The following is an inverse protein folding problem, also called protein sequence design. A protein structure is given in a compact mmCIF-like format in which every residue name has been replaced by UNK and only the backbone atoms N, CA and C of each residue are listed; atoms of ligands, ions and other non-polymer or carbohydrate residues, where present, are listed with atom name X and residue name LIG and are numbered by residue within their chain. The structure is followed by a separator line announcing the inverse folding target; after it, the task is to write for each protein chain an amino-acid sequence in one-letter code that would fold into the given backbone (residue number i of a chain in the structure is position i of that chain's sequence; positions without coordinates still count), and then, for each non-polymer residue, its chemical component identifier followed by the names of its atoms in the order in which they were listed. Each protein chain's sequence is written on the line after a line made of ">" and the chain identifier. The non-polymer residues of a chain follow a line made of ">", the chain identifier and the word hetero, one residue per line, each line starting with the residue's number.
data_IF_100901039791
#
_entry.id   IF_100901039791
#
_cell.length_a   1.000
_cell.length_b   1.000
_cell.length_c   1.000
_cell.angle_alpha   90.00
_cell.angle_beta   90.00
_cell.angle_gamma   90.00
#
_symmetry.space_group_name_H-M   'P 1'
#
loop_
_entity.id
_entity.type
_entity.pdbx_description
1 polymer ?
#
# COMPACT_ATOMS: atom_id res chain seq x y z
N UNK A 1 29.91 -3.14 3.23
CA UNK A 1 29.91 -1.73 4.25
C UNK A 1 29.40 -0.15 3.45
N UNK A 2 29.48 -0.32 2.39
CA UNK A 2 29.19 0.89 1.22
C UNK A 2 27.59 1.28 1.68
N UNK A 3 26.64 0.31 1.79
CA UNK A 3 25.78 0.61 1.86
C UNK A 3 24.95 1.17 3.26
N UNK A 4 25.45 0.61 4.12
CA UNK A 4 25.25 1.07 5.43
C UNK A 4 25.57 3.05 5.58
N UNK A 5 26.60 3.30 5.17
CA UNK A 5 27.15 4.44 5.32
C UNK A 5 26.13 5.37 4.70
N UNK A 6 25.88 4.98 3.51
CA UNK A 6 24.80 5.34 1.80
C UNK A 6 23.24 6.02 3.37
N UNK A 7 22.55 4.68 3.55
CA UNK A 7 21.65 4.94 4.34
C UNK A 7 21.94 5.97 5.82
N UNK A 8 22.71 6.09 6.25
CA UNK A 8 23.05 7.16 7.08
C UNK A 8 23.17 8.64 6.72
N UNK A 9 23.74 8.56 5.55
CA UNK A 9 24.31 9.79 5.30
C UNK A 9 22.60 10.54 4.78
N UNK A 10 21.67 9.55 4.27
CA UNK A 10 20.03 9.89 3.73
C UNK A 10 19.42 10.22 5.60
N UNK A 11 19.33 9.28 6.18
CA UNK A 11 18.77 10.12 7.85
C UNK A 11 19.69 11.77 8.06
N UNK A 12 20.73 11.75 8.01
CA UNK A 12 21.48 12.62 8.26
C UNK A 12 20.95 14.09 7.44
N UNK A 13 20.93 13.83 6.57
CA UNK A 13 20.17 14.66 5.42
C UNK A 13 19.01 15.19 5.63
N UNK A 14 18.19 14.21 6.16
CA UNK A 14 16.72 14.20 6.53
C UNK A 14 16.28 15.30 7.61
N UNK A 15 17.25 15.04 8.96
CA UNK A 15 17.42 15.36 9.90
C UNK A 15 17.92 16.97 9.95
N UNK A 16 19.20 17.54 8.86
CA UNK A 16 19.87 18.33 8.61
C UNK A 16 18.59 19.27 8.12
N UNK A 17 17.66 19.13 6.80
CA UNK A 17 17.02 19.50 6.47
C UNK A 17 15.87 20.22 7.20
N UNK A 18 15.71 19.78 8.25
CA UNK A 18 14.62 20.55 9.74
C UNK A 18 15.04 22.04 10.15
N UNK A 19 16.49 21.58 10.15
CA UNK A 19 17.79 22.98 10.55
C UNK A 19 17.02 24.01 10.00
N UNK A 20 17.23 24.18 8.70
CA UNK A 20 16.83 25.08 7.48
C UNK A 20 15.61 26.00 7.96
N UNK A 21 15.98 27.49 7.86
CA UNK A 21 14.61 28.34 8.31
C UNK A 21 13.69 28.94 6.76
N UNK A 22 14.51 28.34 5.74
CA UNK A 22 13.95 28.14 4.39
C UNK A 22 13.59 27.04 3.91
N UNK A 23 12.35 27.01 3.44
CA UNK A 23 11.46 25.54 3.40
C UNK A 23 11.62 25.24 2.43
N UNK A 24 12.06 26.22 0.99
CA UNK A 24 11.97 25.88 -0.25
C UNK A 24 13.46 25.16 -0.01
N UNK A 25 14.89 25.13 0.50
CA UNK A 25 15.74 24.13 0.52
C UNK A 25 15.86 23.39 1.42
N UNK A 26 15.18 23.35 2.34
CA UNK A 26 14.68 22.26 2.90
C UNK A 26 13.78 21.29 1.98
N UNK A 27 12.89 21.81 1.60
CA UNK A 27 12.05 20.47 0.33
C UNK A 27 12.90 19.70 -0.69
N UNK A 28 13.62 20.66 -1.38
CA UNK A 28 14.31 20.35 -2.33
C UNK A 28 15.62 19.05 -1.73
N UNK A 29 16.21 19.00 -0.42
CA UNK A 29 17.16 17.92 -0.49
C UNK A 29 16.30 16.96 0.42
N UNK A 30 14.83 17.15 0.88
CA UNK A 30 13.74 16.17 1.36
C UNK A 30 13.67 15.13 -0.28
N UNK A 31 13.11 15.90 -1.19
CA UNK A 31 13.06 15.53 -2.17
C UNK A 31 14.15 14.61 -3.21
N UNK A 32 15.05 15.36 -3.13
CA UNK A 32 16.58 14.59 -3.37
C UNK A 32 16.73 13.48 -2.91
N UNK A 33 16.47 13.06 -1.72
CA UNK A 33 16.78 11.82 -0.85
C UNK A 33 15.69 11.24 -1.03
N UNK A 34 15.14 11.43 -1.13
CA UNK A 34 13.85 10.60 -1.36
C UNK A 34 13.59 9.65 -3.00
N UNK A 35 13.96 10.56 -3.55
CA UNK A 35 14.57 10.06 -5.21
C UNK A 35 15.75 8.95 -4.86
N UNK A 36 16.82 9.34 -4.83
CA UNK A 36 17.85 9.05 -4.35
C UNK A 36 17.41 7.33 -4.06
N UNK A 37 16.75 7.40 -2.66
CA UNK A 37 15.99 6.11 -1.43
C UNK A 37 15.62 5.10 -2.70
N UNK A 38 14.61 5.29 -3.62
CA UNK A 38 13.92 5.11 -4.41
C UNK A 38 14.37 4.59 -5.75
N UNK A 39 15.44 5.24 -6.22
CA UNK A 39 16.02 4.17 -7.02
C UNK A 39 17.25 3.37 -6.19
N UNK A 40 17.67 3.45 -5.46
CA UNK A 40 18.90 2.35 -4.86
C UNK A 40 17.97 1.29 -3.82
N UNK A 41 16.84 1.50 -3.67
CA UNK A 41 15.65 0.42 -2.82
C UNK A 41 15.21 -0.75 -4.38
N UNK A 42 15.08 0.13 -5.57
CA UNK A 42 14.59 -0.53 -6.19
C UNK A 42 15.01 -1.30 -6.83
N UNK A 43 14.66 -3.35 -6.78
CA UNK A 43 15.29 -4.27 -7.40
C UNK A 43 16.66 -4.36 -6.36
N UNK A 44 16.57 -4.27 -5.01
CA UNK A 44 17.82 -4.73 -4.22
C UNK A 44 17.42 -4.75 -2.95
N UNK A 45 16.97 -6.00 -2.82
CA UNK A 45 16.64 -7.36 -1.65
C UNK A 45 17.65 -7.10 -0.30
N UNK A 46 18.68 -6.73 -0.44
CA UNK A 46 19.69 -6.50 0.31
C UNK A 46 19.86 -5.15 1.10
N UNK A 47 19.22 -4.05 -0.20
CA UNK A 47 19.14 -2.55 0.74
C UNK A 47 17.97 -2.11 1.51
N UNK A 48 16.55 -3.29 1.32
CA UNK A 48 15.69 -3.35 1.54
C UNK A 48 15.98 -3.77 3.08
N UNK A 49 16.50 -4.80 3.62
CA UNK A 49 16.44 -5.45 4.26
C UNK A 49 17.52 -4.75 5.23
N UNK A 50 19.09 -3.91 4.71
CA UNK A 50 19.61 -2.95 5.48
C UNK A 50 18.69 -2.19 6.47
N UNK A 51 18.10 -1.30 5.47
CA UNK A 51 17.37 -0.02 5.93
C UNK A 51 16.30 -0.61 6.70
N UNK A 52 15.25 -1.65 7.05
CA UNK A 52 14.38 -2.27 7.71
C UNK A 52 15.22 -2.83 9.15
N UNK A 53 16.31 -4.08 9.16
CA UNK A 53 16.70 -4.60 9.96
C UNK A 53 17.98 -4.23 10.63
N UNK A 54 19.14 -3.10 9.96
CA UNK A 54 20.64 -3.32 10.35
C UNK A 54 21.01 -2.31 10.11
N UNK A 55 20.25 -1.09 10.14
CA UNK A 55 20.47 0.42 10.00
C UNK A 55 20.62 1.25 11.08
N UNK A 56 21.50 1.34 11.61
CA UNK A 56 22.30 2.61 12.69
C UNK A 56 21.55 4.14 12.65
N UNK A 57 21.12 3.84 11.17
CA UNK A 57 20.26 5.11 11.03
C UNK A 57 18.60 4.41 10.78
N UNK A 58 17.98 5.33 11.91
CA UNK A 58 16.49 5.39 11.32
C UNK A 58 15.81 5.45 10.30
N UNK A 59 16.52 5.28 9.17
CA UNK A 59 16.04 5.76 7.97
C UNK A 59 14.37 5.72 7.77
N UNK A 60 13.87 4.71 7.85
CA UNK A 60 12.75 4.50 7.85
C UNK A 60 11.59 5.45 9.04
N UNK A 61 12.43 5.60 10.10
CA UNK A 61 11.48 6.42 10.97
C UNK A 61 11.88 7.88 10.42
N UNK A 62 13.04 7.84 9.78
CA UNK A 62 13.18 9.49 9.31
C UNK A 62 12.12 9.87 7.76
N UNK A 63 12.14 8.62 6.88
CA UNK A 63 10.88 8.84 6.38
C UNK A 63 9.28 9.12 6.54
N UNK A 64 9.39 8.22 7.41
CA UNK A 64 7.60 8.07 7.91
C UNK A 64 7.33 9.71 8.97
N UNK A 65 8.80 10.45 9.95
CA UNK A 65 8.90 11.43 10.17
C UNK A 65 8.43 12.81 8.93
N UNK A 66 8.78 12.41 8.36
CA UNK A 66 9.30 13.70 6.68
C UNK A 66 7.29 13.38 6.16
N UNK A 67 6.86 12.40 6.13
CA UNK A 67 5.90 12.16 5.70
C UNK A 67 4.34 12.65 6.30
N UNK A 68 4.76 12.28 7.47
CA UNK A 68 4.08 12.57 8.37
C UNK A 68 3.89 13.69 8.94
N UNK A 69 4.58 14.53 9.73
CA UNK A 69 5.27 15.85 10.20
C UNK A 69 5.64 17.01 9.82
N UNK A 70 6.62 16.10 8.84
CA UNK A 70 7.55 17.92 8.34
C UNK A 70 7.07 18.47 7.39
N UNK A 71 5.97 17.56 6.33
CA UNK A 71 5.20 18.02 4.75
C UNK A 71 4.34 18.44 5.28
N UNK A 72 3.69 19.31 4.77
CA UNK A 72 2.15 19.34 5.17
C UNK A 72 1.61 18.61 3.75
N UNK A 73 -0.08 18.31 4.12
CA UNK A 73 -0.18 17.41 3.45
C UNK A 73 -0.66 17.63 1.70
N UNK A 74 -0.65 19.07 1.95
CA UNK A 74 -1.22 19.98 0.62
C UNK A 74 0.38 19.62 -0.73
N UNK A 75 1.95 19.98 0.48
CA UNK A 75 2.97 20.15 0.03
C UNK A 75 3.53 19.00 -0.65
N UNK A 76 2.86 17.10 0.05
CA UNK A 76 3.33 15.70 -0.28
C UNK A 76 3.13 15.47 -1.95
N UNK A 77 4.21 15.25 -2.34
CA UNK A 77 4.57 14.92 -3.81
C UNK A 77 4.28 13.40 -3.58
N UNK A 78 4.54 12.56 -4.74
CA UNK A 78 4.39 11.27 -5.09
C UNK A 78 5.45 10.84 -4.44
N UNK A 79 6.44 11.65 -4.82
CA UNK A 79 7.92 10.91 -4.44
C UNK A 79 8.02 10.97 -3.27
N UNK A 80 7.84 11.48 -1.97
CA UNK A 80 7.88 11.56 -0.85
C UNK A 80 7.01 10.44 -0.40
N UNK A 81 6.08 9.74 -0.76
CA UNK A 81 4.75 8.63 -0.38
C UNK A 81 5.72 7.29 -1.47
N UNK A 82 6.75 7.56 -2.87
CA UNK A 82 6.87 6.62 -2.95
C UNK A 82 8.47 5.80 -2.21
N UNK A 83 9.27 6.49 -1.30
CA UNK A 83 9.79 6.21 -0.72
C UNK A 83 9.48 4.77 0.37
N UNK A 84 8.75 5.18 1.20
CA UNK A 84 8.29 4.28 2.13
C UNK A 84 6.96 3.43 1.25
N UNK A 85 6.26 3.64 0.04
CA UNK A 85 6.04 2.00 -0.62
C UNK A 85 7.26 1.39 -1.44
N UNK A 86 8.39 1.86 -1.55
CA UNK A 86 9.46 1.27 -2.24
C UNK A 86 9.66 -0.13 -0.86
N UNK A 87 10.09 0.60 0.29
CA UNK A 87 10.09 -0.65 1.11
C UNK A 87 9.08 -2.03 1.18
N UNK A 88 7.43 -1.11 1.49
CA UNK A 88 7.09 -2.24 1.38
C UNK A 88 6.73 -3.43 0.01
N UNK A 89 7.04 -2.64 -0.98
CA UNK A 89 6.75 -3.09 -2.73
C UNK A 89 7.87 -4.22 -2.85
N UNK A 90 9.25 -3.96 -2.71
CA UNK A 90 10.16 -4.74 -2.88
C UNK A 90 10.44 -5.81 -1.61
N UNK A 91 10.45 -5.08 -0.54
CA UNK A 91 10.17 -6.19 1.05
C UNK A 91 9.49 -7.41 0.60
N UNK A 92 9.62 -8.50 1.68
CA UNK A 92 9.03 -9.77 1.45
C UNK A 92 8.10 -9.62 2.94
N UNK A 93 7.42 -10.42 2.91
CA UNK A 93 5.81 -10.40 3.87
C UNK A 93 6.61 -9.92 5.24
N UNK A 94 7.87 -10.37 5.49
CA UNK A 94 8.09 -10.67 7.09
C UNK A 94 8.49 -8.93 7.18
N UNK A 95 9.38 -8.29 5.84
CA UNK A 95 9.74 -7.24 6.13
C UNK A 95 8.10 -5.97 6.13
N UNK A 96 7.16 -6.49 5.77
CA UNK A 96 5.57 -5.88 5.85
C UNK A 96 5.49 -5.87 7.08
N UNK A 97 5.60 -6.84 7.84
CA UNK A 97 5.16 -7.19 9.34
C UNK A 97 5.81 -6.45 9.84
N UNK A 98 7.11 -6.32 10.00
CA UNK A 98 8.09 -5.23 10.66
C UNK A 98 7.96 -3.60 10.62
N UNK A 99 7.54 -3.61 9.49
CA UNK A 99 6.91 -1.91 8.52
C UNK A 99 5.49 -1.35 9.56
N UNK A 100 4.95 -2.09 9.74
CA UNK A 100 3.29 -2.63 10.81
C UNK A 100 3.44 -1.94 12.24
N UNK A 101 4.54 -3.30 12.65
CA UNK A 101 5.04 -3.06 14.05
C UNK A 101 5.40 -1.68 13.98
N UNK A 102 6.22 -1.51 13.06
CA UNK A 102 6.40 0.39 13.02
C UNK A 102 5.86 1.30 12.91
N UNK A 103 4.90 1.30 12.53
CA UNK A 103 3.37 2.26 12.87
C UNK A 103 3.31 3.18 11.13
N UNK A 104 4.10 2.38 10.33
CA UNK A 104 4.14 2.89 8.90
C UNK A 104 2.83 2.93 8.13
N UNK A 105 1.56 2.73 8.60
CA UNK A 105 -0.01 3.03 8.61
C UNK A 105 -0.02 3.84 8.67
N UNK A 106 -0.08 4.65 10.01
CA UNK A 106 -0.58 5.55 11.11
C UNK A 106 -0.04 6.70 10.32
N UNK A 107 1.47 6.66 9.84
CA UNK A 107 2.13 7.80 9.23
C UNK A 107 1.20 8.41 7.77
N UNK A 108 0.97 7.58 7.17
CA UNK A 108 0.44 7.55 5.41
C UNK A 108 -0.74 7.18 5.13
N UNK A 109 -1.99 7.13 6.54
CA UNK A 109 -3.15 7.14 6.73
C UNK A 109 -3.41 8.50 6.39
N UNK A 110 -3.11 9.17 6.57
CA UNK A 110 -3.38 10.86 6.32
C UNK A 110 -3.45 11.04 4.84
N UNK A 111 -2.36 10.58 3.63
CA UNK A 111 -2.23 11.34 2.73
C UNK A 111 -3.32 10.23 1.82
N UNK A 112 -4.32 9.45 2.22
CA UNK A 112 -5.61 8.98 1.49
C UNK A 112 -6.65 10.21 1.32
N UNK A 113 -6.05 11.41 2.25
CA UNK A 113 -7.05 12.17 1.89
C UNK A 113 -6.45 13.46 1.16
N UNK A 114 -5.10 13.35 0.57
CA UNK A 114 -4.69 14.31 -0.55
C UNK A 114 -5.36 14.19 -1.93
N UNK A 115 -5.48 15.46 -2.68
CA UNK A 115 -6.15 15.81 -3.87
C UNK A 115 -5.54 15.27 -5.19
N UNK A 116 -3.95 15.31 -5.07
CA UNK A 116 -3.01 14.35 -5.81
C UNK A 116 -3.58 12.83 -5.74
N UNK A 117 -4.13 12.30 -6.90
CA UNK A 117 -4.05 11.14 -7.24
C UNK A 117 -3.35 9.98 -7.79
N UNK A 118 -1.62 10.38 -7.48
CA UNK A 118 -0.53 9.57 -7.43
C UNK A 118 -0.32 9.83 -5.83
N UNK A 119 -0.54 10.43 -4.93
CA UNK A 119 0.06 10.67 -4.14
C UNK A 119 -1.42 9.51 -3.14
N UNK A 120 -2.91 9.61 -3.31
CA UNK A 120 -3.54 8.51 -2.82
C UNK A 120 -3.07 6.94 -3.49
N UNK A 121 -2.81 7.54 -4.60
CA UNK A 121 -2.78 5.63 -5.19
C UNK A 121 -1.88 5.23 -4.77
N UNK A 122 -0.02 6.09 -4.13
CA UNK A 122 0.76 5.36 -3.68
C UNK A 122 0.60 5.08 -2.38
N UNK A 123 -0.48 5.75 -1.63
CA UNK A 123 -1.02 5.65 -0.28
C UNK A 123 -1.63 4.04 -0.02
N UNK A 124 -2.63 3.54 -1.18
CA UNK A 124 -3.41 2.78 -1.05
C UNK A 124 -2.56 1.06 -1.42
N UNK A 125 -1.69 2.10 -2.38
CA UNK A 125 -0.67 0.84 -2.62
C UNK A 125 0.23 -0.13 -2.32
N UNK A 126 0.67 1.02 -0.95
CA UNK A 126 1.36 0.75 0.47
C UNK A 126 0.96 -0.08 1.58
N UNK A 127 -0.82 0.86 1.57
CA UNK A 127 -1.60 -0.34 2.81
C UNK A 127 -1.92 -1.02 2.30
N UNK A 128 -2.28 -1.69 0.73
CA UNK A 128 -2.68 -3.00 0.26
C UNK A 128 -1.70 -4.07 0.53
N UNK A 129 0.35 -3.60 0.38
CA UNK A 129 1.31 -4.38 0.32
C UNK A 129 1.15 -4.52 2.36
N UNK A 130 0.88 -3.85 2.90
CA UNK A 130 1.13 -4.20 4.43
C UNK A 130 -0.41 -5.42 4.66
N UNK A 131 -1.30 -4.62 4.28
CA UNK A 131 -2.57 -5.85 4.92
C UNK A 131 -2.68 -7.14 3.79
N UNK A 132 -2.19 -7.40 2.80
CA UNK A 132 -1.75 -8.70 1.97
C UNK A 132 -0.68 -9.07 2.84
N UNK A 133 0.56 -8.49 3.29
CA UNK A 133 2.00 -9.23 3.81
C UNK A 133 1.24 -10.47 5.12
N UNK A 134 0.81 -9.94 5.53
CA UNK A 134 -0.03 -10.90 6.94
C UNK A 134 -0.57 -12.00 6.42
N UNK A 135 -1.32 -12.09 5.37
CA UNK A 135 -1.92 -12.81 4.23
C UNK A 135 -1.17 -13.86 3.78
N UNK A 136 0.07 -13.47 3.06
CA UNK A 136 1.50 -14.48 3.07
C UNK A 136 1.98 -15.14 4.32
N UNK A 137 2.01 -14.60 5.32
CA UNK A 137 3.06 -15.15 6.26
C UNK A 137 1.79 -16.24 7.27
N UNK A 138 0.22 -15.81 6.93
CA UNK A 138 -0.72 -16.88 7.45
C UNK A 138 -1.49 -17.56 6.80
N UNK A 139 -1.39 -17.78 5.69
CA UNK A 139 -2.15 -19.13 4.69
C UNK A 139 -2.64 -18.47 4.11
N UNK A 140 -3.81 -17.61 4.21
CA UNK A 140 -5.17 -17.27 3.67
C UNK A 140 -6.45 -17.83 4.51
N UNK A 141 -6.37 -18.22 5.37
CA UNK A 141 -7.48 -19.11 5.86
C UNK A 141 -7.58 -18.53 7.55
N UNK A 142 -7.04 -17.61 8.04
CA UNK A 142 -7.67 -16.92 9.35
C UNK A 142 -8.13 -15.22 8.68
N UNK A 143 -8.86 -14.86 9.78
CA UNK A 143 -9.32 -13.17 10.28
C UNK A 143 -8.00 -12.65 10.20
N UNK A 144 -8.06 -11.40 9.73
CA UNK A 144 -6.51 -10.70 9.09
C UNK A 144 -6.25 -10.25 11.22
N UNK A 145 -4.92 -11.08 11.20
CA UNK A 145 -4.77 -10.75 12.33
C UNK A 145 -4.64 -8.93 13.14
N UNK A 146 -4.52 -8.46 12.27
CA UNK A 146 -4.73 -6.79 12.69
C UNK A 146 -6.00 -5.82 12.62
N UNK A 147 -7.18 -6.41 12.46
CA UNK A 147 -8.31 -6.53 11.73
C UNK A 147 -8.91 -5.55 12.82
N UNK A 148 -8.34 -5.63 13.99
CA UNK A 148 -9.28 -4.70 15.54
C UNK A 148 -8.50 -3.40 15.51
N UNK A 149 -7.21 -3.59 15.21
CA UNK A 149 -6.21 -2.56 15.45
C UNK A 149 -6.60 -1.68 14.63
N UNK A 150 -6.36 -2.12 12.82
CA UNK A 150 -6.97 -1.14 12.17
C UNK A 150 -7.98 -0.20 12.02
N UNK A 151 -9.12 -0.85 12.61
CA UNK A 151 -10.45 -0.75 12.70
C UNK A 151 -10.48 0.97 13.76
N UNK A 152 -9.97 0.15 14.79
CA UNK A 152 -9.39 1.82 16.01
C UNK A 152 -8.90 2.60 15.35
N UNK A 153 -7.63 2.16 14.67
CA UNK A 153 -6.81 3.46 13.63
C UNK A 153 -7.72 4.00 13.02
N UNK A 154 -8.77 3.28 12.05
CA UNK A 154 -9.84 4.31 11.15
C UNK A 154 -9.34 4.07 10.04
N UNK A 155 -8.43 2.81 9.90
CA UNK A 155 -8.12 2.91 8.34
C UNK A 155 -9.18 1.97 7.68
N UNK A 156 -10.41 1.20 8.24
CA UNK A 156 -11.52 0.80 7.24
C UNK A 156 -11.88 1.66 6.79
N UNK A 157 -12.41 2.69 7.94
CA UNK A 157 -12.94 3.86 7.24
C UNK A 157 -12.27 5.07 6.28
N UNK A 158 -10.92 5.24 6.71
CA UNK A 158 -10.42 5.77 5.61
C UNK A 158 -10.48 4.86 3.85
N UNK A 159 -10.32 4.05 4.19
CA UNK A 159 -9.95 2.96 3.00
C UNK A 159 -11.98 3.49 1.92
N UNK A 160 -12.56 3.51 2.88
CA UNK A 160 -13.90 3.51 2.46
C UNK A 160 -14.29 4.71 2.31
N UNK A 161 -14.49 5.78 2.89
CA UNK A 161 -14.85 6.98 2.72
C UNK A 161 -13.65 8.06 1.89
N UNK A 162 -12.54 7.56 1.49
CA UNK A 162 -11.35 8.51 1.14
C UNK A 162 -11.07 7.90 -0.15
N UNK A 163 -10.95 6.78 0.34
CA UNK A 163 -10.42 5.54 -1.11
C UNK A 163 -11.06 5.40 -1.95
N UNK A 164 -12.51 4.54 -1.45
CA UNK A 164 -13.39 4.27 -2.32
C UNK A 164 -14.47 5.13 -2.76
N UNK A 165 -15.22 5.98 -1.90
CA UNK A 165 -16.35 6.55 -2.02
C UNK A 165 -15.27 7.99 -2.83
N UNK A 166 -14.40 8.35 -2.18
CA UNK A 166 -13.97 9.69 -3.14
C UNK A 166 -12.51 9.63 -3.45
N UNK A 167 -12.51 8.22 -3.88
CA UNK A 167 -11.13 8.07 -4.76
C UNK A 167 -10.84 9.46 -5.77
N UNK A 168 -10.01 9.93 -6.15
CA UNK A 168 -9.56 11.00 -7.25
C UNK A 168 -8.97 10.19 -8.48
N UNK A 169 -8.87 9.01 -8.62
CA UNK A 169 -8.48 7.80 -9.67
C UNK A 169 -9.20 6.29 -9.39
N UNK A 170 -9.45 5.63 -10.88
CA UNK A 170 -10.03 4.22 -10.29
C UNK A 170 -9.52 3.59 -10.06
N UNK A 171 -7.71 3.48 -10.15
CA UNK A 171 -7.02 2.34 -9.31
C UNK A 171 -6.81 2.64 -7.87
N UNK A 172 -6.93 3.43 -7.13
CA UNK A 172 -7.27 4.03 -5.61
C UNK A 172 -8.63 3.51 -5.31
N UNK A 173 -9.66 3.77 -6.04
CA UNK A 173 -10.88 3.18 -5.81
C UNK A 173 -10.99 1.78 -5.91
N UNK A 174 -10.51 0.77 -6.91
CA UNK A 174 -9.66 -0.65 -7.06
C UNK A 174 -9.34 -0.93 -5.74
N UNK A 175 -7.77 -0.62 -5.24
CA UNK A 175 -7.36 -1.09 -4.36
C UNK A 175 -7.69 -0.69 -2.96
N UNK A 176 -8.94 0.22 -3.07
CA UNK A 176 -9.77 0.34 -1.85
C UNK A 176 -10.50 -0.61 -1.61
N UNK A 177 -11.12 -0.80 -2.35
CA UNK A 177 -11.96 -2.43 -2.28
C UNK A 177 -11.74 -3.39 -1.60
N UNK A 178 -10.56 -3.94 -2.32
CA UNK A 178 -9.99 -4.99 -2.38
C UNK A 178 -9.01 -5.19 -1.07
N UNK A 179 -8.55 -3.98 -0.62
CA UNK A 179 -8.52 -3.36 1.20
C UNK A 179 -9.03 -4.11 2.12
N UNK A 180 -10.53 -3.31 1.67
CA UNK A 180 -11.71 -3.74 2.52
C UNK A 180 -11.97 -5.12 2.46
N UNK A 181 -11.91 -5.75 1.41
CA UNK A 181 -12.35 -7.11 0.97
C UNK A 181 -11.07 -8.31 1.38
N UNK A 182 -10.01 -7.96 1.63
CA UNK A 182 -8.93 -8.67 2.36
C UNK A 182 -9.35 -8.13 4.22
N UNK A 183 -9.37 -7.14 4.76
CA UNK A 183 -10.03 -6.84 6.01
C UNK A 183 -11.10 -8.02 6.56
N UNK A 184 -12.13 -7.74 6.09
CA UNK A 184 -13.22 -8.43 5.74
C UNK A 184 -13.26 -10.08 5.55
N UNK A 185 -12.05 -10.81 5.46
CA UNK A 185 -12.12 -11.59 5.11
C UNK A 185 -12.64 -12.22 6.39
N UNK A 186 -13.81 -13.56 6.01
CA UNK A 186 -14.44 -14.66 7.48
C UNK A 186 -15.19 -13.34 8.48
N UNK A 187 -15.22 -12.20 7.64
CA UNK A 187 -16.37 -11.11 8.50
C UNK A 187 -16.97 -10.75 7.62
N UNK A 188 -18.46 -10.33 8.14
CA UNK A 188 -19.35 -9.85 7.37
C UNK A 188 -19.08 -8.38 7.13
N UNK A 189 -19.10 -7.30 6.06
CA UNK A 189 -19.31 -6.36 6.18
C UNK A 189 -20.17 -5.19 6.48
N UNK A 190 -20.11 -4.54 7.08
CA UNK A 190 -21.03 -3.49 7.63
C UNK A 190 -22.10 -3.32 6.30
N UNK A 191 -23.08 -2.62 6.75
CA UNK A 191 -24.23 -2.84 6.08
C UNK A 191 -23.88 -1.55 4.56
N UNK A 192 -23.60 -0.38 5.31
CA UNK A 192 -23.08 0.53 4.94
C UNK A 192 -22.06 0.27 3.50
N UNK A 193 -20.60 -0.34 3.87
CA UNK A 193 -20.02 -0.37 3.17
C UNK A 193 -20.16 -1.66 1.70
N UNK A 194 -20.85 -2.94 2.39
CA UNK A 194 -21.72 -3.98 1.37
C UNK A 194 -21.63 -4.20 0.44
N UNK A 195 -22.51 -3.17 -0.44
CA UNK A 195 -22.97 -2.60 -1.81
C UNK A 195 -22.09 -1.92 -2.41
N UNK A 196 -21.41 -1.42 -2.00
CA UNK A 196 -20.47 -0.50 -2.75
C UNK A 196 -19.43 -1.17 -2.97
N UNK A 197 -18.99 -1.92 -2.04
CA UNK A 197 -17.43 -2.93 -1.92
C UNK A 197 -17.61 -3.90 -3.01
N UNK A 198 -18.59 -4.72 -2.84
CA UNK A 198 -18.84 -5.51 -3.73
C UNK A 198 -19.13 -5.11 -5.36
N UNK A 199 -19.98 -4.08 -5.82
CA UNK A 199 -20.26 -3.31 -6.64
C UNK A 199 -18.83 -3.00 -7.28
N UNK A 200 -18.22 -2.70 -6.54
CA UNK A 200 -16.67 -1.82 -7.46
C UNK A 200 -15.85 -3.42 -7.45
N UNK A 201 -15.33 -4.54 -6.98
CA UNK A 201 -14.85 -5.62 -7.09
C UNK A 201 -15.45 -6.20 -8.16
N UNK A 202 -17.28 -6.36 -8.46
CA UNK A 202 -17.86 -6.88 -9.55
C UNK A 202 -17.57 -6.00 -10.93
N UNK A 203 -17.48 -5.04 -10.83
CA UNK A 203 -16.98 -4.08 -12.08
C UNK A 203 -15.30 -4.64 -12.45
N UNK A 204 -14.53 -4.89 -11.77
CA UNK A 204 -13.49 -5.10 -11.43
C UNK A 204 -12.81 -6.57 -12.03
N UNK A 205 -14.20 -7.52 -12.26
CA UNK A 205 -13.99 -8.72 -13.42
C UNK A 205 -14.14 -8.47 -15.06
N UNK A 206 -14.99 -7.11 -15.18
CA UNK A 206 -15.00 -6.88 -16.57
C UNK A 206 -14.14 -6.04 -17.05
N UNK A 207 -13.03 -5.93 -16.06
CA UNK A 207 -11.87 -5.15 -16.79
C UNK A 207 -10.88 -6.20 -17.29
N UNK A 208 -10.52 -5.64 -18.79
CA UNK A 208 -9.38 -6.07 -19.74
C UNK A 208 -7.94 -6.90 -18.77
N UNK A 209 -7.75 -5.79 -17.80
CA UNK A 209 -6.24 -6.37 -17.35
C UNK A 209 -6.83 -7.86 -16.45
N UNK A 210 -6.06 -8.55 -16.98
CA UNK A 210 -5.77 -10.05 -15.86
C UNK A 210 -5.87 -9.46 -14.38
N UNK A 211 -4.69 -8.41 -14.13
CA UNK A 211 -4.44 -8.36 -12.64
C UNK A 211 -5.68 -7.91 -12.25
N UNK A 212 -6.64 -7.10 -12.99
CA UNK A 212 -7.44 -6.41 -12.18
C UNK A 212 -8.50 -7.32 -11.89
N UNK A 213 -9.15 -8.39 -12.90
CA UNK A 213 -9.66 -9.85 -12.72
C UNK A 213 -9.26 -10.31 -11.56
N UNK A 214 -8.44 -11.01 -11.12
CA UNK A 214 -7.54 -11.42 -10.78
C UNK A 214 -7.69 -11.19 -9.42
N UNK A 215 -6.81 -9.98 -9.08
CA UNK A 215 -8.01 -9.29 -7.75
C UNK A 215 -9.09 -9.53 -7.38
N UNK A 216 -10.04 -8.65 -7.96
CA UNK A 216 -11.36 -8.64 -7.80
C UNK A 216 -12.33 -10.16 -7.17
N UNK A 217 -11.55 -10.99 -8.13
CA UNK A 217 -12.22 -12.53 -7.66
C UNK A 217 -11.54 -12.59 -6.58
N UNK A 218 -10.08 -12.95 -6.42
CA UNK A 218 -9.71 -12.94 -5.06
C UNK A 218 -10.68 -12.01 -4.11
N UNK A 219 -10.95 -11.05 -4.17
CA UNK A 219 -11.30 -10.12 -3.02
C UNK A 219 -13.05 -10.48 -2.57
N UNK A 220 -13.83 -11.07 -4.02
CA UNK A 220 -15.52 -11.56 -4.00
C UNK A 220 -15.23 -13.11 -3.21
N UNK A 221 -14.63 -13.42 -3.11
CA UNK A 221 -14.22 -15.01 -2.60
C UNK A 221 -13.65 -14.72 -1.07
N UNK A 222 -13.04 -14.02 -0.42
CA UNK A 222 -12.70 -13.22 0.74
C UNK A 222 -13.86 -12.86 1.44
N UNK A 223 -14.55 -12.47 0.80
CA UNK A 223 -16.14 -11.61 1.62
C UNK A 223 -16.93 -13.31 1.33
N UNK A 224 -16.91 -14.13 0.67
CA UNK A 224 -18.25 -15.20 0.54
C UNK A 224 -17.82 -16.06 1.55
N UNK A 225 -16.21 -15.63 2.28
CA UNK A 225 -16.24 -16.86 3.33
C UNK A 225 -16.86 -16.84 4.57
N UNK A 226 -17.60 -15.36 4.58
CA UNK A 226 -18.15 -14.92 6.06
C UNK A 226 -19.56 -15.74 5.97
N UNK A 227 -20.12 -16.18 7.21
CA UNK A 227 -21.38 -17.45 7.48
C UNK A 227 -22.59 -16.58 7.19
N UNK A 228 -23.03 -15.39 6.64
CA UNK A 228 -23.97 -14.86 6.65
C UNK A 228 -23.40 -14.55 5.27
N UNK A 229 -22.48 -14.52 4.11
CA UNK A 229 -22.50 -13.80 2.49
C UNK A 229 -22.88 -15.23 1.47
N UNK A 230 -23.48 -16.03 1.97
CA UNK A 230 -23.93 -17.35 0.76
C UNK A 230 -25.30 -16.63 0.23
N UNK A 231 -25.10 -15.11 -0.31
CA UNK A 231 -25.88 -14.46 -1.18
C UNK A 231 -25.19 -15.34 -2.56
N UNK A 232 -26.61 -15.76 -3.23
CA UNK A 232 -26.39 -16.22 -4.29
C UNK A 232 -25.80 -15.35 -5.23
N UNK A 233 -25.44 -14.47 -5.04
CA UNK A 233 -24.67 -12.93 -6.15
C UNK A 233 -23.35 -13.15 -5.67
N UNK A 234 -22.32 -13.44 -5.05
CA UNK A 234 -21.12 -13.59 -4.90
C UNK A 234 -20.87 -15.20 -5.19
N UNK A 235 -21.33 -16.06 -5.33
CA UNK A 235 -21.07 -17.44 -5.30
C UNK A 235 -20.87 -17.98 -6.90
N UNK A 236 -22.00 -17.19 -7.54
CA UNK A 236 -22.70 -16.91 -8.97
C UNK A 236 -21.44 -16.45 -10.16
N UNK A 237 -20.80 -15.14 -9.37
CA UNK A 237 -19.56 -14.26 -10.02
C UNK A 237 -18.40 -15.41 -9.78
N UNK A 238 -18.03 -15.91 -8.40
CA UNK A 238 -16.72 -16.80 -7.70
C UNK A 238 -16.88 -17.73 -9.33
N UNK A 239 -18.16 -18.75 -9.69
CA UNK A 239 -17.97 -19.58 -9.89
C UNK A 239 -17.08 -19.62 -12.05
N UNK A 240 -17.57 -18.45 -12.41
CA UNK A 240 -17.09 -18.17 -13.85
C UNK A 240 -15.52 -18.07 -13.76
N UNK A 241 -15.09 -17.50 -13.00
CA UNK A 241 -13.51 -16.96 -13.02
C UNK A 241 -12.52 -18.22 -12.08
N UNK A 242 -12.72 -18.73 -11.34
CA UNK A 242 -12.28 -20.14 -10.89
C UNK A 242 -11.57 -21.34 -12.04
N UNK A 243 -12.10 -20.31 -13.33
CA UNK A 243 -11.55 -21.06 -14.29
C UNK A 243 -9.72 -20.88 -14.27
N UNK A 244 -9.16 -19.48 -14.37
CA UNK A 244 -7.91 -18.95 -14.12
C UNK A 244 -7.25 -19.34 -12.76
N UNK A 245 -7.51 -19.81 -12.23
CA UNK A 245 -6.55 -20.05 -10.93
C UNK A 245 -5.81 -21.27 -11.37
N UNK A 246 -5.63 -22.18 -12.26
CA UNK A 246 -5.18 -23.25 -12.05
C UNK A 246 -3.74 -22.96 -12.70
N UNK A 247 -3.51 -21.64 -13.44
CA UNK A 247 -2.22 -21.43 -14.22
C UNK A 247 -1.13 -20.66 -13.88
N UNK A 248 -1.28 -20.07 -12.86
CA UNK A 248 -1.01 -18.80 -12.72
C UNK A 248 -0.14 -18.86 -11.19
N UNK A 249 1.09 -19.57 -10.88
CA UNK A 249 1.85 -20.12 -9.53
C UNK A 249 3.01 -18.95 -9.59
N UNK A 250 3.61 -18.47 -11.04
CA UNK A 250 4.89 -17.88 -11.40
C UNK A 250 5.09 -16.22 -11.84
N UNK A 251 3.67 -15.52 -11.69
CA UNK A 251 3.87 -14.15 -11.71
C UNK A 251 3.83 -13.02 -10.82
N UNK A 252 4.79 -13.09 -9.96
CA UNK A 252 4.58 -12.00 -8.90
C UNK A 252 5.99 -11.33 -9.25
N UNK A 253 5.21 -10.26 -10.43
CA UNK A 253 6.41 -8.94 -10.77
C UNK A 253 6.04 -8.27 -11.70
N UNK A 254 4.31 -8.05 -11.89
CA UNK A 254 3.73 -7.13 -12.71
C UNK A 254 3.26 -5.65 -12.32
N UNK A 255 3.92 -5.45 -10.92
CA UNK A 255 3.51 -4.13 -10.50
C UNK A 255 4.86 -3.24 -10.71
N UNK A 256 5.98 -3.58 -11.05
CA UNK A 256 7.26 -3.18 -11.48
C UNK A 256 7.58 -1.93 -12.13
N UNK A 257 6.61 -2.70 -13.62
CA UNK A 257 6.96 -2.15 -14.68
C UNK A 257 6.26 -0.72 -15.59
N UNK A 258 5.24 -0.36 -14.87
CA UNK A 258 4.52 0.65 -15.49
C UNK A 258 5.44 2.04 -14.93
N UNK A 259 6.02 2.74 -14.49
CA UNK A 259 6.84 3.91 -14.05
C UNK A 259 8.39 4.49 -14.72
N UNK A 260 8.58 2.93 -15.57
CA UNK A 260 9.68 3.74 -16.59
C UNK A 260 9.42 4.02 -17.62
N UNK A 261 8.30 4.32 -18.37
CA UNK A 261 7.89 4.60 -19.80
C UNK A 261 7.27 6.40 -20.19
N UNK A 262 7.21 7.21 -18.61
CA UNK A 262 6.40 8.65 -19.21
C UNK A 262 7.42 9.51 -18.53
N UNK A 263 8.99 9.54 -18.49
CA UNK A 263 10.41 10.24 -18.49
C UNK A 263 10.90 10.12 -19.90
N UNK A 264 10.44 10.42 -20.94
CA UNK A 264 11.20 10.92 -22.19
C UNK A 264 10.40 11.71 -23.13
N UNK A 265 10.20 12.67 -22.70
CA UNK A 265 10.04 13.98 -23.76
C UNK A 265 10.38 15.29 -22.73
#
# INVERSE_FOLDING_TARGET
>A
MAGRTMLKEFSEMLRFSREFQDKEHARNIQTEVCEAFCVIMSDNPEGIDLAINKSDSDIVGELMKLVHDDIPLEEIETIHVSALKSLCAFGKPEHRHQLYERGIQESIIQNMKSDKPNVTLFTAATLYKLISGEWYLNGFKCLHPFFDTFEEQGINKILFEDGLKRGNCQKTIDLSAECLSLLYQQRELPIEMKEVVINQLTKGLQNPDKADIKCSSRGLLSLAQSENETSNAVQRSCTSSLYCEVDVDQSSNVFSSSAASEQRV
#
